data_IF_841086535016
#
_entry.id   IF_841086535016
#
_cell.length_a   1.000
_cell.length_b   1.000
_cell.length_c   1.000
_cell.angle_alpha   90.00
_cell.angle_beta   90.00
_cell.angle_gamma   90.00
#
_symmetry.space_group_name_H-M   'P 1'
#
loop_
_entity.id
_entity.type
_entity.pdbx_description
1 polymer ?
#
# COMPACT_ATOMS: atom_id res chain seq x y z
N UNK A 1 48.86 20.04 -43.90
CA UNK A 1 47.46 19.32 -43.94
C UNK A 1 47.15 18.81 -42.88
N UNK A 2 48.11 17.55 -42.44
CA UNK A 2 47.96 16.04 -41.54
C UNK A 2 47.84 16.97 -39.70
N UNK A 3 48.60 17.88 -39.72
CA UNK A 3 48.41 18.59 -38.16
C UNK A 3 47.18 18.93 -37.89
N UNK A 4 46.31 19.75 -39.04
CA UNK A 4 44.83 20.16 -38.57
C UNK A 4 44.16 19.15 -38.25
N UNK A 5 44.01 18.04 -39.27
CA UNK A 5 43.25 17.09 -39.24
C UNK A 5 43.33 16.49 -37.48
N UNK A 6 44.81 16.29 -37.20
CA UNK A 6 44.77 15.71 -35.76
C UNK A 6 43.72 16.72 -34.61
N UNK A 7 44.18 17.74 -34.88
CA UNK A 7 43.36 18.78 -33.75
C UNK A 7 42.37 18.77 -33.64
N UNK A 8 40.95 18.70 -35.05
CA UNK A 8 39.68 18.40 -34.98
C UNK A 8 39.56 17.42 -34.99
N UNK A 9 40.20 15.88 -34.88
CA UNK A 9 39.83 14.39 -34.22
C UNK A 9 39.77 14.96 -32.81
N UNK A 10 40.80 15.29 -32.17
CA UNK A 10 40.85 15.34 -30.83
C UNK A 10 39.60 15.73 -29.77
N UNK A 11 39.39 17.01 -30.71
CA UNK A 11 38.22 17.90 -30.05
C UNK A 11 36.83 16.89 -30.01
N UNK A 12 36.78 16.15 -31.07
CA UNK A 12 34.84 15.66 -31.12
C UNK A 12 35.24 13.86 -30.41
N UNK A 13 36.21 13.76 -29.73
CA UNK A 13 36.45 12.28 -29.35
C UNK A 13 35.40 12.50 -27.99
N UNK A 14 36.30 13.87 -27.05
CA UNK A 14 35.73 13.77 -25.87
C UNK A 14 34.09 14.60 -25.76
N UNK A 15 33.91 14.63 -27.06
CA UNK A 15 31.93 15.40 -27.12
C UNK A 15 31.56 14.57 -27.30
N UNK A 16 31.91 13.22 -28.45
CA UNK A 16 31.29 11.95 -28.08
C UNK A 16 31.21 11.11 -27.10
N UNK A 17 31.98 10.97 -26.49
CA UNK A 17 32.28 10.56 -25.01
C UNK A 17 31.25 10.86 -24.55
N UNK A 18 31.11 12.58 -23.94
CA UNK A 18 29.91 12.99 -22.98
C UNK A 18 28.67 12.78 -23.71
N UNK A 19 28.15 12.83 -24.78
CA UNK A 19 27.20 12.73 -25.49
C UNK A 19 26.70 11.23 -25.17
N UNK A 20 28.06 10.11 -25.39
CA UNK A 20 27.33 8.57 -25.46
C UNK A 20 27.22 8.06 -23.83
N UNK A 21 27.97 8.97 -22.79
CA UNK A 21 27.68 9.24 -21.39
C UNK A 21 26.38 9.59 -20.90
N UNK A 22 26.12 11.11 -21.77
CA UNK A 22 24.29 11.50 -21.18
C UNK A 22 23.58 10.32 -21.78
N UNK A 23 23.64 10.06 -22.91
CA UNK A 23 22.42 9.40 -23.80
C UNK A 23 22.35 8.08 -22.50
N UNK A 24 23.31 7.06 -22.14
CA UNK A 24 23.70 6.07 -21.22
C UNK A 24 23.04 6.64 -20.20
N UNK A 25 23.37 7.86 -19.64
CA UNK A 25 22.44 7.99 -17.89
C UNK A 25 20.79 8.49 -18.50
N UNK A 26 20.33 8.77 -19.36
CA UNK A 26 19.19 8.94 -20.33
C UNK A 26 18.56 7.90 -20.35
N UNK A 27 19.28 6.82 -20.17
CA UNK A 27 18.93 5.53 -20.54
C UNK A 27 17.95 4.42 -19.09
N UNK A 28 18.01 5.14 -17.94
CA UNK A 28 17.75 4.59 -16.90
C UNK A 28 16.68 5.24 -16.63
N UNK A 29 15.35 4.70 -17.00
CA UNK A 29 14.05 5.57 -16.81
C UNK A 29 13.83 4.43 -15.20
N UNK A 30 13.53 5.26 -14.12
CA UNK A 30 13.16 4.98 -12.94
C UNK A 30 11.74 3.34 -13.18
N UNK A 31 11.37 3.85 -14.00
CA UNK A 31 9.76 3.01 -14.15
C UNK A 31 10.37 1.82 -14.74
N UNK A 32 10.93 1.87 -15.74
CA UNK A 32 11.86 0.82 -16.18
C UNK A 32 12.37 -0.07 -15.15
N UNK A 33 13.34 0.49 -14.72
CA UNK A 33 14.49 -0.20 -13.46
C UNK A 33 13.03 -0.68 -12.22
N UNK A 34 11.93 0.14 -12.18
CA UNK A 34 10.90 -0.62 -11.64
C UNK A 34 10.23 -2.06 -11.59
N UNK A 35 9.74 -1.76 -12.86
CA UNK A 35 8.83 -2.86 -13.80
C UNK A 35 10.04 -4.02 -13.85
N UNK A 36 11.22 -3.92 -14.42
CA UNK A 36 12.97 -4.88 -14.15
C UNK A 36 13.02 -5.54 -13.24
N UNK A 37 12.72 -4.88 -11.83
CA UNK A 37 12.51 -5.29 -10.31
C UNK A 37 11.60 -6.54 -10.16
N UNK A 38 10.32 -5.60 -10.54
CA UNK A 38 8.77 -6.06 -10.35
C UNK A 38 8.78 -7.75 -11.36
N UNK A 39 9.71 -8.08 -12.28
CA UNK A 39 9.69 -9.09 -12.97
C UNK A 39 10.92 -9.89 -12.42
N UNK A 40 11.93 -9.63 -11.86
CA UNK A 40 12.86 -10.45 -11.31
C UNK A 40 12.64 -11.16 -10.12
N UNK A 41 12.23 -10.14 -9.29
CA UNK A 41 11.89 -10.51 -8.27
C UNK A 41 10.63 -10.10 -7.34
N UNK A 42 9.36 -10.66 -7.73
CA UNK A 42 8.17 -10.29 -7.49
C UNK A 42 7.49 -9.64 -6.46
N UNK A 43 8.08 -10.92 -4.91
CA UNK A 43 7.59 -11.09 -3.87
C UNK A 43 8.45 -9.83 -2.86
N UNK A 44 9.63 -9.97 -3.45
CA UNK A 44 10.47 -9.12 -2.64
C UNK A 44 10.09 -7.03 -3.27
N UNK A 45 10.26 -6.76 -4.21
CA UNK A 45 9.53 -5.81 -4.42
C UNK A 45 8.08 -5.29 -4.80
N UNK A 46 7.18 -6.00 -4.32
CA UNK A 46 5.69 -5.66 -3.55
C UNK A 46 6.21 -5.43 -2.60
N UNK A 47 6.54 -6.35 -1.51
CA UNK A 47 6.41 -6.27 -0.15
C UNK A 47 7.22 -4.91 0.17
N UNK A 48 8.51 -4.80 -0.15
CA UNK A 48 9.26 -3.70 -0.04
C UNK A 48 8.11 -2.21 -0.47
N UNK A 49 7.73 -2.19 -1.70
CA UNK A 49 7.08 -1.45 -1.93
C UNK A 49 5.47 -0.84 -1.54
N UNK A 50 4.98 -2.07 -0.76
CA UNK A 50 3.87 -1.95 0.23
C UNK A 50 4.38 -1.41 1.66
N UNK A 51 5.42 -2.11 2.37
CA UNK A 51 6.06 -0.98 3.02
C UNK A 51 6.35 0.40 3.13
N UNK A 52 6.53 0.85 1.94
CA UNK A 52 6.81 2.39 1.86
C UNK A 52 5.38 2.93 1.86
N UNK A 53 4.34 2.60 0.98
CA UNK A 53 3.70 2.95 0.84
C UNK A 53 2.60 3.22 2.17
N UNK A 54 2.84 2.41 3.10
CA UNK A 54 2.24 2.11 4.09
C UNK A 54 2.98 3.05 5.43
N UNK A 55 4.52 3.35 5.43
CA UNK A 55 5.05 4.49 6.06
C UNK A 55 4.67 5.65 5.63
N UNK A 56 4.51 5.73 4.20
CA UNK A 56 4.07 7.09 3.93
C UNK A 56 2.94 7.60 4.25
N UNK A 57 1.67 6.18 3.65
CA UNK A 57 0.38 6.94 4.38
C UNK A 57 0.16 7.15 5.77
N UNK A 58 1.09 6.05 6.76
CA UNK A 58 1.21 6.64 8.33
C UNK A 58 1.71 7.75 8.57
N UNK A 59 2.58 8.54 7.68
CA UNK A 59 3.49 10.01 7.86
C UNK A 59 2.20 10.89 7.39
N UNK A 60 1.67 10.54 6.62
CA UNK A 60 0.23 11.39 6.15
C UNK A 60 -0.80 11.45 7.30
N UNK A 61 -1.24 10.52 7.77
CA UNK A 61 -2.38 10.33 8.34
C UNK A 61 -1.89 11.33 10.07
N UNK A 62 -1.00 10.89 10.48
CA UNK A 62 0.33 11.41 11.78
C UNK A 62 -0.36 13.21 11.26
N UNK A 63 -0.10 13.50 9.91
CA UNK A 63 0.37 14.85 10.42
C UNK A 63 -0.69 15.89 10.02
N UNK A 64 -2.19 14.84 9.42
CA UNK A 64 -3.47 15.32 9.43
C UNK A 64 -3.91 15.33 10.81
N UNK A 65 -3.74 14.16 11.86
CA UNK A 65 -4.26 14.11 13.50
C UNK A 65 -3.77 15.65 13.77
N UNK A 66 -2.17 16.20 13.63
CA UNK A 66 -1.88 17.10 14.21
C UNK A 66 -2.11 18.62 13.85
N UNK A 67 -2.47 18.35 12.55
CA UNK A 67 -3.42 19.37 12.14
C UNK A 67 -4.35 20.02 12.69
N UNK A 68 -5.35 18.66 12.96
CA UNK A 68 -6.41 18.82 13.55
C UNK A 68 -6.67 18.99 14.88
N UNK A 69 -5.72 18.58 15.65
CA UNK A 69 -5.71 18.45 17.15
C UNK A 69 -5.06 19.97 17.28
N UNK A 70 -4.23 21.00 16.34
CA UNK A 70 -3.89 22.50 16.54
C UNK A 70 -5.06 22.99 16.24
N UNK A 71 -5.82 23.09 15.44
CA UNK A 71 -6.86 23.85 14.72
C UNK A 71 -7.96 23.53 16.00
N UNK A 72 -8.51 22.39 16.88
CA UNK A 72 -9.00 22.30 17.86
C UNK A 72 -8.65 22.99 19.46
N UNK A 73 -7.46 23.00 19.94
CA UNK A 73 -6.85 23.77 21.00
C UNK A 73 -6.60 25.12 20.48
N UNK A 74 -6.45 25.74 19.26
CA UNK A 74 -5.96 27.17 19.03
C UNK A 74 -4.76 27.54 19.93
N UNK A 75 -3.77 26.68 19.75
CA UNK A 75 -2.27 26.31 20.54
C UNK A 75 -1.45 26.73 19.46
N UNK A 76 -0.41 27.21 19.34
CA UNK A 76 0.21 27.54 17.57
C UNK A 76 1.45 26.71 18.29
N UNK A 77 1.82 26.60 19.57
CA UNK A 77 3.49 25.81 19.99
C UNK A 77 3.11 24.35 19.73
N UNK A 78 2.53 23.95 19.47
CA UNK A 78 2.78 22.23 19.39
C UNK A 78 3.55 22.11 18.07
N UNK A 79 4.57 21.53 18.17
CA UNK A 79 5.64 20.69 17.57
C UNK A 79 5.34 19.70 17.19
N UNK A 80 5.31 19.63 15.33
CA UNK A 80 4.61 17.77 14.99
C UNK A 80 5.99 16.88 15.88
N UNK A 81 4.85 15.41 16.12
CA UNK A 81 6.40 14.68 16.59
C UNK A 81 5.75 13.46 16.01
N UNK A 82 5.95 13.12 15.21
CA UNK A 82 5.86 11.43 14.58
C UNK A 82 6.57 10.67 15.15
N UNK A 83 5.37 9.61 15.68
CA UNK A 83 5.64 8.62 16.00
C UNK A 83 5.92 7.62 14.98
N UNK A 84 7.65 7.71 14.70
CA UNK A 84 8.34 6.35 14.13
C UNK A 84 7.57 4.95 14.77
N UNK A 85 7.72 4.89 15.85
CA UNK A 85 7.53 3.45 16.29
C UNK A 85 6.04 2.83 15.61
N UNK A 86 5.19 3.42 15.40
CA UNK A 86 3.84 3.65 14.75
C UNK A 86 4.10 3.41 13.22
N UNK A 87 5.18 4.46 12.69
CA UNK A 87 5.24 3.92 11.48
C UNK A 87 5.71 3.37 10.85
N UNK A 88 6.97 2.52 11.36
CA UNK A 88 7.98 1.31 11.52
C UNK A 88 7.07 -0.08 11.55
N UNK A 89 6.14 -0.22 12.65
CA UNK A 89 5.05 -1.02 12.33
C UNK A 89 4.12 -1.72 11.65
N UNK A 90 3.77 -0.20 10.91
CA UNK A 90 3.05 -0.71 9.82
C UNK A 90 3.61 -0.52 8.75
N UNK A 91 4.78 -0.49 8.75
CA UNK A 91 6.22 -0.85 7.24
C UNK A 91 6.04 -2.07 7.10
N UNK A 92 6.44 -2.53 8.60
CA UNK A 92 6.94 -4.15 8.66
C UNK A 92 6.17 -4.91 8.41
N UNK A 93 4.47 -4.36 8.93
CA UNK A 93 3.30 -5.20 8.70
C UNK A 93 3.18 -5.05 6.99
N UNK A 94 3.16 -4.14 6.33
CA UNK A 94 3.10 -3.93 4.72
C UNK A 94 3.88 -4.91 4.38
N UNK A 95 5.50 -5.21 4.70
CA UNK A 95 6.63 -5.66 3.74
C UNK A 95 6.11 -6.99 4.00
N UNK A 96 5.79 -7.67 5.35
CA UNK A 96 6.26 -9.27 5.82
C UNK A 96 4.75 -10.28 5.70
N UNK A 97 3.64 -9.12 5.65
CA UNK A 97 2.47 -9.72 5.78
C UNK A 97 1.52 -9.47 4.48
N UNK A 98 1.21 -8.07 4.55
CA UNK A 98 0.19 -7.54 2.87
C UNK A 98 1.14 -8.02 2.07
N UNK A 99 2.14 -7.48 1.53
CA UNK A 99 2.62 -7.65 0.36
C UNK A 99 2.57 -9.37 -0.22
N UNK A 100 3.54 -9.80 0.43
CA UNK A 100 3.60 -11.37 0.19
C UNK A 100 1.85 -12.05 0.33
N UNK A 101 1.40 -11.82 1.21
CA UNK A 101 -0.21 -12.05 1.16
C UNK A 101 -1.02 -11.73 0.02
N UNK A 102 -0.82 -10.95 -0.29
CA UNK A 102 -1.64 -9.95 -1.50
C UNK A 102 -1.20 -10.56 -3.10
N UNK A 103 0.52 -10.94 -3.12
CA UNK A 103 0.90 -11.50 -4.11
C UNK A 103 0.72 -12.76 -4.67
N UNK A 104 0.88 -14.14 -3.51
CA UNK A 104 0.88 -15.27 -3.84
C UNK A 104 -1.07 -15.56 -3.82
N UNK A 105 -2.00 -14.78 -3.01
CA UNK A 105 -3.32 -14.78 -3.19
C UNK A 105 -3.96 -14.11 -4.07
N UNK A 106 -2.96 -13.15 -5.12
CA UNK A 106 -3.33 -12.71 -6.50
C UNK A 106 -3.12 -13.78 -7.58
N UNK A 107 -1.85 -14.17 -7.76
CA UNK A 107 -1.44 -15.46 -8.29
C UNK A 107 -2.52 -16.48 -8.53
N UNK A 108 -2.45 -16.66 -6.96
CA UNK A 108 -3.55 -18.16 -6.82
C UNK A 108 -4.94 -17.77 -7.60
N UNK A 109 -5.46 -16.85 -7.57
CA UNK A 109 -6.63 -16.33 -7.76
C UNK A 109 -6.30 -16.31 -9.47
N UNK A 110 -5.46 -15.68 -10.23
CA UNK A 110 -5.44 -15.83 -11.40
C UNK A 110 -4.84 -16.84 -12.41
N UNK A 111 -4.23 -18.34 -11.45
CA UNK A 111 -4.05 -19.10 -11.61
C UNK A 111 -5.17 -20.22 -11.71
N UNK A 112 -6.01 -19.89 -11.11
CA UNK A 112 -7.59 -20.59 -10.94
C UNK A 112 -8.77 -20.56 -11.81
N UNK A 113 -8.84 -19.57 -12.00
CA UNK A 113 -9.58 -18.67 -12.37
C UNK A 113 -9.00 -17.48 -13.66
N UNK A 114 -8.33 -17.60 -14.61
CA UNK A 114 -7.41 -16.73 -15.39
C UNK A 114 -8.37 -15.68 -15.56
N UNK A 115 -8.57 -14.39 -16.43
CA UNK A 115 -8.84 -13.30 -16.47
C UNK A 115 -8.57 -13.29 -17.83
N UNK A 116 -7.32 -13.33 -18.15
CA UNK A 116 -6.19 -12.99 -19.51
C UNK A 116 -7.42 -14.00 -20.33
N UNK A 117 -8.25 -12.92 -21.25
CA UNK A 117 -8.93 -14.10 -22.62
C UNK A 117 -10.28 -13.44 -22.96
N UNK A 118 -11.23 -13.43 -22.13
CA UNK A 118 -12.69 -13.72 -22.27
C UNK A 118 -13.57 -12.28 -22.00
N UNK A 119 -12.32 -11.52 -21.00
CA UNK A 119 -13.27 -10.45 -20.25
C UNK A 119 -14.21 -10.37 -19.65
N UNK A 120 -14.75 -11.79 -19.35
CA UNK A 120 -16.06 -12.51 -18.09
C UNK A 120 -15.98 -11.30 -16.80
N UNK A 121 -16.43 -10.70 -16.87
CA UNK A 121 -17.36 -9.92 -15.95
C UNK A 121 -17.71 -10.92 -14.80
N UNK A 122 -18.02 -11.93 -14.92
CA UNK A 122 -18.03 -13.02 -13.60
C UNK A 122 -16.94 -13.60 -12.89
N UNK A 123 -15.77 -13.74 -13.99
CA UNK A 123 -14.86 -13.85 -13.03
C UNK A 123 -14.21 -12.84 -12.13
N UNK A 124 -13.99 -11.74 -12.90
CA UNK A 124 -13.88 -10.04 -12.05
C UNK A 124 -14.05 -10.10 -11.30
N UNK A 125 -15.83 -10.17 -10.89
CA UNK A 125 -16.36 -10.12 -9.94
C UNK A 125 -16.04 -11.02 -8.71
N UNK A 126 -15.98 -12.25 -9.69
CA UNK A 126 -15.48 -13.58 -8.66
C UNK A 126 -13.95 -12.96 -7.57
N UNK A 127 -12.91 -12.25 -8.56
CA UNK A 127 -11.93 -11.84 -7.79
C UNK A 127 -12.14 -10.85 -7.01
N UNK A 128 -12.99 -10.02 -7.09
CA UNK A 128 -13.68 -8.29 -6.29
C UNK A 128 -13.53 -9.55 -4.77
N UNK A 129 -15.17 -10.50 -5.24
CA UNK A 129 -15.33 -11.12 -3.75
C UNK A 129 -14.58 -11.81 -2.59
N UNK A 130 -13.75 -12.60 -3.33
CA UNK A 130 -12.00 -13.24 -3.05
C UNK A 130 -11.78 -12.20 -2.44
N UNK A 131 -11.32 -11.44 -2.90
CA UNK A 131 -10.41 -10.37 -2.55
C UNK A 131 -11.53 -9.71 -0.98
N UNK A 132 -12.08 -8.88 -1.20
CA UNK A 132 -13.18 -8.37 -0.03
C UNK A 132 -13.65 -9.17 1.20
N UNK A 133 -13.93 -10.28 0.89
CA UNK A 133 -14.51 -11.39 1.91
C UNK A 133 -13.49 -12.08 2.33
N UNK A 134 -12.91 -12.63 1.82
CA UNK A 134 -11.51 -13.93 2.20
C UNK A 134 -10.04 -13.30 2.56
N UNK A 135 -10.03 -12.54 1.66
CA UNK A 135 -8.02 -12.18 2.00
C UNK A 135 -8.50 -10.89 2.91
N UNK A 136 -9.23 -9.79 2.72
CA UNK A 136 -9.23 -8.60 3.97
C UNK A 136 -9.48 -9.61 5.51
N UNK A 137 -10.12 -10.79 5.20
CA UNK A 137 -10.61 -10.95 6.67
C UNK A 137 -9.64 -11.91 7.23
N UNK A 138 -8.72 -12.52 5.97
CA UNK A 138 -7.79 -13.60 6.90
C UNK A 138 -6.23 -12.20 7.29
N UNK A 139 -6.26 -11.52 6.28
CA UNK A 139 -5.61 -10.00 6.56
C UNK A 139 -5.84 -9.69 8.18
N UNK A 140 -7.53 -9.12 8.33
CA UNK A 140 -7.50 -8.44 9.30
C UNK A 140 -7.05 -9.72 10.88
N UNK A 141 -7.49 -10.76 10.54
CA UNK A 141 -6.65 -12.12 11.43
C UNK A 141 -5.34 -11.80 11.57
N UNK A 142 -4.91 -12.10 10.58
CA UNK A 142 -2.99 -12.09 10.40
C UNK A 142 -2.93 -10.74 11.64
N UNK A 143 -3.35 -9.40 10.88
CA UNK A 143 -2.86 -8.08 11.91
C UNK A 143 -3.08 -7.87 13.29
N UNK A 144 -4.47 -8.47 13.75
CA UNK A 144 -4.80 -8.80 15.12
C UNK A 144 -3.38 -9.54 15.79
N UNK A 145 -3.38 -10.69 15.36
CA UNK A 145 -2.22 -11.58 15.95
C UNK A 145 -0.93 -10.73 15.69
N UNK A 146 -0.60 -10.21 14.52
CA UNK A 146 0.75 -9.61 14.68
C UNK A 146 0.89 -8.54 15.42
N UNK A 147 -0.36 -7.63 15.18
CA UNK A 147 -0.05 -6.05 16.06
C UNK A 147 -0.34 -6.75 17.77
N UNK A 148 -1.11 -7.67 18.27
CA UNK A 148 -0.72 -8.10 20.13
C UNK A 148 0.47 -8.84 19.95
N UNK A 149 1.15 -9.23 18.93
CA UNK A 149 2.61 -9.87 19.39
C UNK A 149 3.49 -9.08 19.29
N UNK A 150 3.35 -7.76 18.41
CA UNK A 150 4.18 -6.93 18.85
C UNK A 150 4.01 -5.55 19.98
N UNK A 151 2.51 -5.87 20.41
CA UNK A 151 2.91 -5.11 21.52
C UNK A 151 2.94 -5.96 23.07
N UNK A 152 3.05 -6.95 23.03
CA UNK A 152 3.70 -8.28 24.06
C UNK A 152 2.84 -9.12 24.80
N UNK A 153 1.38 -9.20 24.21
CA UNK A 153 -0.14 -9.09 24.66
C UNK A 153 0.31 -10.74 25.12
N UNK A 154 -0.24 -11.63 26.20
CA UNK A 154 -0.69 -12.99 25.99
C UNK A 154 -1.84 -13.25 25.33
N UNK A 155 -1.34 -14.64 24.71
CA UNK A 155 -2.30 -15.27 23.84
C UNK A 155 -3.90 -15.37 24.56
N UNK A 156 -3.94 -15.39 25.80
CA UNK A 156 -5.75 -15.09 26.43
C UNK A 156 -6.16 -13.54 26.11
N UNK A 157 -5.39 -13.20 25.98
CA UNK A 157 -5.38 -11.23 25.72
C UNK A 157 -5.91 -11.27 23.76
N UNK A 158 -5.34 -11.94 23.47
CA UNK A 158 -4.85 -11.95 21.92
C UNK A 158 -6.89 -12.43 21.76
N UNK A 159 -6.88 -13.47 22.66
CA UNK A 159 -8.34 -14.30 22.08
C UNK A 159 -9.32 -13.45 22.86
N UNK A 160 -9.21 -12.45 23.35
CA UNK A 160 -10.41 -11.66 24.09
C UNK A 160 -10.61 -10.65 23.09
N UNK A 161 -9.59 -10.06 22.20
CA UNK A 161 -9.47 -8.89 21.44
C UNK A 161 -10.17 -9.40 19.98
N UNK A 162 -9.96 -10.77 19.88
CA UNK A 162 -10.21 -11.39 18.65
C UNK A 162 -11.99 -11.77 18.95
N UNK A 163 -12.08 -11.84 19.63
CA UNK A 163 -13.75 -12.64 20.13
C UNK A 163 -14.30 -10.99 20.38
N UNK A 164 -14.14 -9.88 21.05
CA UNK A 164 -14.56 -9.05 21.19
C UNK A 164 -14.92 -8.30 19.46
N UNK A 165 -13.66 -7.57 19.04
CA UNK A 165 -13.17 -6.67 18.16
C UNK A 165 -13.28 -7.52 16.41
N UNK A 166 -12.77 -8.98 16.57
CA UNK A 166 -13.14 -9.14 15.57
C UNK A 166 -13.99 -9.26 13.90
N UNK A 167 -15.79 -9.42 14.66
CA UNK A 167 -16.69 -9.63 13.43
C UNK A 167 -16.81 -8.10 13.59
N UNK A 168 -16.96 -6.84 14.48
CA UNK A 168 -17.10 -5.42 14.15
C UNK A 168 -15.88 -4.96 13.12
N UNK A 169 -14.96 -5.31 13.19
CA UNK A 169 -13.75 -5.30 12.24
C UNK A 169 -13.73 -5.47 10.99
N UNK A 170 -14.42 -6.97 10.56
CA UNK A 170 -14.48 -7.94 9.59
C UNK A 170 -16.24 -6.92 8.80
N UNK A 171 -17.19 -6.79 9.80
CA UNK A 171 -18.31 -5.93 9.48
C UNK A 171 -18.13 -4.97 8.74
N UNK A 172 -17.30 -4.09 9.71
CA UNK A 172 -16.82 -2.77 9.13
C UNK A 172 -16.17 -2.67 7.69
N UNK A 173 -14.95 -3.39 7.88
CA UNK A 173 -14.61 -3.51 6.62
C UNK A 173 -15.20 -4.20 5.14
N UNK A 174 -16.17 -4.95 5.05
CA UNK A 174 -17.00 -5.09 4.05
C UNK A 174 -17.96 -4.40 4.02
N UNK A 175 -18.50 -3.72 4.60
CA UNK A 175 -19.21 -2.73 4.14
C UNK A 175 -18.67 -1.34 3.57
N UNK A 176 -16.78 -0.94 4.00
CA UNK A 176 -15.98 -0.18 3.13
C UNK A 176 -16.02 -0.60 2.07
N UNK A 177 -15.38 -1.86 2.03
CA UNK A 177 -15.25 -2.53 0.72
C UNK A 177 -16.07 -2.76 -0.78
N UNK A 178 -17.17 -2.63 -0.04
CA UNK A 178 -18.34 -2.45 -1.00
C UNK A 178 -18.62 -1.42 -1.59
N UNK A 179 -18.13 -0.16 -0.73
CA UNK A 179 -17.81 1.34 -1.76
C UNK A 179 -17.00 1.06 -2.83
N UNK A 180 -15.86 0.32 -2.76
CA UNK A 180 -14.83 0.40 -3.37
C UNK A 180 -14.61 -1.03 -4.32
N UNK A 181 -15.58 -1.51 -4.23
CA UNK A 181 -16.08 -2.50 -5.63
C UNK A 181 -15.57 -1.91 -6.62
N UNK A 182 -16.07 -0.91 -7.23
CA UNK A 182 -15.94 -0.61 -8.61
C UNK A 182 -14.24 -0.22 -8.97
N UNK A 183 -13.94 0.42 -8.20
CA UNK A 183 -12.66 0.38 -8.15
C UNK A 183 -11.81 -0.79 -8.25
N UNK A 184 -12.05 -1.52 -7.75
CA UNK A 184 -11.41 -3.26 -7.28
C UNK A 184 -11.54 -3.99 -8.77
N UNK A 185 -12.96 -3.63 -9.65
CA UNK A 185 -13.02 -4.18 -10.51
C UNK A 185 -12.37 -4.07 -11.95
N UNK A 186 -12.12 -2.29 -11.31
CA UNK A 186 -11.53 -2.35 -12.69
C UNK A 186 -10.09 -2.96 -12.55
N UNK A 187 -9.39 -2.60 -11.25
CA UNK A 187 -8.03 -3.41 -11.07
C UNK A 187 -8.21 -4.96 -11.60
N UNK A 188 -9.15 -5.29 -11.04
CA UNK A 188 -9.01 -7.00 -11.81
C UNK A 188 -9.04 -6.85 -12.36
N UNK A 189 -10.07 -5.90 -13.56
CA UNK A 189 -10.33 -6.86 -14.97
C UNK A 189 -10.08 -6.31 -16.03
N UNK A 190 -8.73 -5.10 -15.84
CA UNK A 190 -8.12 -4.52 -17.16
C UNK A 190 -6.57 -4.05 -16.34
N UNK A 191 -5.99 -3.97 -14.90
CA UNK A 191 -4.63 -4.06 -14.92
C UNK A 191 -4.05 -5.67 -14.98
N UNK A 192 -2.79 -5.22 -15.52
CA UNK A 192 -1.86 -6.80 -15.79
C UNK A 192 -1.85 -6.81 -13.80
N UNK A 193 -1.65 -8.72 -13.81
CA UNK A 193 -1.44 -9.13 -12.66
C UNK A 193 -0.38 -8.28 -11.54
N UNK A 194 1.14 -8.00 -12.64
CA UNK A 194 2.15 -7.24 -11.95
C UNK A 194 1.74 -6.13 -11.27
N UNK A 195 1.11 -5.38 -11.60
CA UNK A 195 0.83 -3.96 -11.30
C UNK A 195 -0.16 -3.91 -10.08
N UNK A 196 -1.64 -4.97 -10.12
CA UNK A 196 -2.43 -5.43 -9.09
C UNK A 196 -2.36 -4.97 -7.88
N UNK A 197 -0.85 -5.48 -6.77
CA UNK A 197 -1.01 -5.42 -5.92
C UNK A 197 -0.04 -3.95 -5.57
N UNK A 198 0.38 -2.99 -6.60
CA UNK A 198 0.68 -1.80 -6.32
C UNK A 198 -0.18 -1.43 -6.44
N UNK A 199 -1.78 -1.19 -7.32
CA UNK A 199 -2.80 -0.60 -7.26
C UNK A 199 -3.62 -0.91 -5.75
N UNK A 200 -4.10 -1.86 -5.58
CA UNK A 200 -4.56 -2.17 -4.23
C UNK A 200 -3.80 -1.29 -2.87
N UNK A 201 -2.30 -1.69 -2.76
CA UNK A 201 -1.98 -1.10 -1.71
C UNK A 201 -2.57 0.43 -1.53
N UNK A 202 -2.88 1.47 -2.77
CA UNK A 202 -3.35 2.64 -2.66
C UNK A 202 -4.55 2.65 -2.00
N UNK A 203 -5.51 2.01 -2.89
CA UNK A 203 -6.68 1.81 -2.65
C UNK A 203 -6.80 1.53 -0.86
N UNK A 204 -6.41 0.54 -0.48
CA UNK A 204 -5.78 -0.08 0.83
C UNK A 204 -5.74 1.33 1.75
N UNK A 205 -4.66 1.84 1.69
CA UNK A 205 -4.64 3.49 2.26
C UNK A 205 -5.28 4.37 2.64
N UNK A 206 -6.77 4.57 1.34
CA UNK A 206 -7.85 4.81 1.35
C UNK A 206 -8.83 4.61 2.26
N UNK A 207 -9.26 3.18 2.12
CA UNK A 207 -9.69 2.32 3.03
C UNK A 207 -9.48 2.31 4.42
N UNK A 208 -8.45 2.06 5.01
CA UNK A 208 -7.27 2.38 6.23
C UNK A 208 -7.83 3.56 6.80
N UNK A 209 -7.71 4.24 5.93
CA UNK A 209 -8.03 6.37 6.39
C UNK A 209 -9.89 5.95 6.77
N UNK A 210 -10.64 5.47 6.33
CA UNK A 210 -12.12 5.33 5.91
C UNK A 210 -12.65 4.81 7.16
N UNK A 211 -11.78 2.90 7.17
CA UNK A 211 -12.12 2.49 8.92
C UNK A 211 -11.81 3.20 10.23
N UNK A 212 -10.66 3.94 10.12
CA UNK A 212 -9.80 4.76 11.29
C UNK A 212 -11.00 5.45 11.60
N UNK A 213 -11.81 6.31 10.57
CA UNK A 213 -12.66 7.49 10.66
C UNK A 213 -13.68 7.09 11.54
N UNK A 214 -14.28 5.72 10.93
CA UNK A 214 -15.83 4.95 11.27
C UNK A 214 -15.93 4.56 12.74
N UNK A 215 -14.47 3.88 12.66
CA UNK A 215 -14.11 2.74 13.96
C UNK A 215 -14.05 3.92 15.62
N UNK A 216 -13.17 5.10 14.80
CA UNK A 216 -13.16 6.76 16.15
C UNK A 216 -14.72 6.89 16.27
N UNK A 217 -15.35 7.28 15.27
CA UNK A 217 -17.07 7.67 15.73
C UNK A 217 -18.12 7.12 16.50
N UNK A 218 -17.61 5.45 15.77
CA UNK A 218 -18.10 4.48 16.70
C UNK A 218 -18.01 4.46 18.44
N UNK A 219 -16.80 4.71 18.57
CA UNK A 219 -16.43 4.53 20.11
C UNK A 219 -17.27 6.24 20.67
N UNK A 220 -17.33 7.01 20.20
CA UNK A 220 -17.79 8.76 20.43
C UNK A 220 -19.15 8.45 20.91
N UNK A 221 -19.76 7.76 20.04
CA UNK A 221 -21.08 7.11 20.25
C UNK A 221 -21.54 6.38 21.28
N UNK A 222 -20.47 5.57 21.22
CA UNK A 222 -20.79 4.99 22.88
C UNK A 222 -20.36 5.55 24.04
N UNK A 223 -19.48 6.26 23.80
CA UNK A 223 -19.01 7.29 24.92
C UNK A 223 -19.96 8.58 25.28
N UNK A 224 -21.30 8.58 24.83
CA UNK A 224 -22.21 9.96 24.62
C UNK A 224 -21.68 10.77 24.70
N UNK A 225 -20.48 10.78 23.61
CA UNK A 225 -19.84 12.64 23.36
C UNK A 225 -20.75 12.79 21.96
N UNK A 226 -21.79 13.89 22.02
CA UNK A 226 -22.59 14.53 20.83
C UNK A 226 -21.33 15.07 20.02
N UNK A 227 -21.48 15.35 18.64
CA UNK A 227 -20.60 16.05 17.98
C UNK A 227 -20.96 17.47 17.46
N UNK A 228 -20.19 18.26 18.02
CA UNK A 228 -20.65 19.73 17.52
C UNK A 228 -20.58 19.73 16.14
N UNK A 229 -21.93 20.39 15.57
CA UNK A 229 -22.20 20.27 13.90
C UNK A 229 -21.16 21.45 13.50
#
# INVERSE_FOLDING_TARGET
>A
MQTMYAKVSMFWIPILGITIGLVVATSFSPFEWYIRQLELFPVQTKAITTGCIQFWGDLAAQYYESRRKRKSKNTKDSTFKYNLRRGMSLSADGMLLSGPLLHYCFEAMETYLPTEGDGNVMVTLTHVLINDYIIDSVYIALSFAFTSLAEGYSLLELVRIFRNDFWATVSASWCTSLAFTPIEFVCFGYLPLHFRVLFMNFVDLVWGAIISFFSHRSRRHASGEEVPT
#
